data_IF_008149137716
#
_entry.id   IF_008149137716
#
_cell.length_a   1.000
_cell.length_b   1.000
_cell.length_c   1.000
_cell.angle_alpha   90.00
_cell.angle_beta   90.00
_cell.angle_gamma   90.00
#
_symmetry.space_group_name_H-M   'P 1'
#
loop_
_entity.id
_entity.type
_entity.pdbx_description
1 polymer ?
#
# COMPACT_ATOMS: atom_id res chain seq x y z
N UNK A 1 -4.24 -93.79 -3.77
CA UNK A 1 -4.22 -92.51 -3.33
C UNK A 1 -3.18 -91.42 -3.95
N UNK A 2 -3.83 -90.64 -3.98
CA UNK A 2 -3.07 -89.69 -5.30
C UNK A 2 -3.67 -88.51 -4.70
N UNK A 3 -2.80 -87.63 -4.20
CA UNK A 3 -3.37 -85.99 -3.84
C UNK A 3 -2.69 -85.67 -4.74
N UNK A 4 -3.66 -84.09 -5.29
CA UNK A 4 -3.62 -83.12 -6.62
C UNK A 4 -3.15 -82.13 -5.43
N UNK A 5 -2.06 -81.45 -5.60
CA UNK A 5 -1.56 -80.05 -4.96
C UNK A 5 -2.00 -79.07 -6.31
N UNK A 6 -2.99 -78.21 -5.56
CA UNK A 6 -3.25 -76.70 -6.02
C UNK A 6 -2.28 -75.82 -5.78
N UNK A 7 -2.25 -75.24 -6.78
CA UNK A 7 -0.91 -73.91 -7.12
C UNK A 7 -2.14 -73.09 -6.88
N UNK A 8 -1.78 -72.44 -6.17
CA UNK A 8 -2.88 -70.54 -6.33
C UNK A 8 -1.69 -70.09 -6.89
N UNK A 9 -1.73 -69.02 -8.03
CA UNK A 9 -1.09 -68.44 -8.36
C UNK A 9 -1.27 -66.83 -7.67
N UNK A 10 -0.87 -66.08 -6.96
CA UNK A 10 -0.87 -64.52 -6.57
C UNK A 10 -0.86 -64.11 -7.53
N UNK A 11 -1.56 -63.11 -8.21
CA UNK A 11 -1.18 -62.20 -9.35
C UNK A 11 -0.90 -60.65 -8.62
N UNK A 12 0.39 -60.24 -8.30
CA UNK A 12 0.56 -58.77 -7.92
C UNK A 12 0.12 -57.89 -8.71
N UNK A 13 -1.06 -56.91 -8.89
CA UNK A 13 -1.32 -56.13 -9.65
C UNK A 13 -0.85 -54.87 -8.97
N UNK A 14 0.53 -54.36 -9.62
CA UNK A 14 1.54 -53.33 -9.60
C UNK A 14 0.72 -52.29 -9.98
N UNK A 15 -0.61 -51.25 -9.24
CA UNK A 15 -1.25 -49.98 -9.96
C UNK A 15 0.57 -49.51 -9.38
N UNK A 16 1.05 -48.98 -10.62
CA UNK A 16 2.05 -47.48 -10.81
C UNK A 16 0.96 -46.68 -10.38
N UNK A 17 0.73 -46.32 -9.63
CA UNK A 17 0.45 -44.17 -9.21
C UNK A 17 1.13 -43.64 -10.31
N UNK A 18 1.24 -43.16 -11.64
CA UNK A 18 1.68 -42.07 -12.71
C UNK A 18 1.50 -40.50 -11.06
N UNK A 19 2.79 -40.57 -10.01
CA UNK A 19 2.85 -39.12 -9.71
C UNK A 19 2.68 -38.39 -11.07
N UNK A 20 1.56 -37.57 -11.30
CA UNK A 20 1.51 -36.55 -11.65
C UNK A 20 2.09 -35.69 -10.98
N UNK A 21 3.24 -35.18 -11.78
CA UNK A 21 4.73 -33.92 -10.97
C UNK A 21 3.13 -32.65 -11.89
N UNK A 22 2.72 -32.20 -10.37
CA UNK A 22 1.84 -30.82 -10.58
C UNK A 22 3.15 -29.80 -11.18
N UNK A 23 2.91 -29.92 -12.24
CA UNK A 23 4.55 -28.53 -12.98
C UNK A 23 3.72 -27.23 -12.27
N UNK A 24 4.02 -26.49 -12.06
CA UNK A 24 3.97 -25.02 -11.31
C UNK A 24 3.23 -24.27 -12.05
N UNK A 25 2.05 -23.84 -11.85
CA UNK A 25 1.37 -23.58 -12.98
C UNK A 25 1.65 -22.30 -13.59
N UNK A 26 2.28 -22.28 -15.14
CA UNK A 26 2.98 -21.43 -15.81
C UNK A 26 2.74 -19.91 -15.56
N UNK A 27 3.42 -18.98 -15.03
CA UNK A 27 3.57 -17.33 -14.19
C UNK A 27 3.54 -16.88 -15.67
N UNK A 28 2.67 -15.86 -15.38
CA UNK A 28 2.28 -14.78 -16.24
C UNK A 28 3.39 -13.67 -16.16
N UNK A 29 3.66 -12.75 -17.10
CA UNK A 29 4.60 -11.66 -17.45
C UNK A 29 3.64 -10.42 -17.83
N UNK A 30 4.15 -9.47 -16.97
CA UNK A 30 3.72 -7.94 -17.64
C UNK A 30 4.88 -7.31 -17.93
N UNK A 31 5.09 -6.33 -18.84
CA UNK A 31 6.16 -5.61 -19.43
C UNK A 31 5.26 -4.59 -19.73
N UNK A 32 6.43 -3.44 -20.27
CA UNK A 32 5.96 -2.32 -21.10
C UNK A 32 7.04 -1.07 -20.70
N UNK A 33 6.76 -0.09 -20.93
CA UNK A 33 6.92 1.28 -20.25
C UNK A 33 6.68 2.32 -19.67
N UNK A 34 7.15 2.99 -18.62
CA UNK A 34 6.93 3.76 -17.50
C UNK A 34 7.18 5.31 -18.20
N UNK A 35 6.12 6.06 -18.24
CA UNK A 35 6.39 7.73 -18.66
C UNK A 35 6.08 8.36 -17.83
N UNK A 36 6.96 9.82 -17.29
CA UNK A 36 6.58 10.55 -16.47
C UNK A 36 5.24 11.86 -17.52
N UNK A 37 4.02 12.86 -17.28
CA UNK A 37 3.27 13.22 -17.59
C UNK A 37 4.08 14.39 -18.49
N UNK A 38 5.84 14.53 -18.43
CA UNK A 38 6.15 15.51 -19.36
C UNK A 38 6.05 14.70 -20.93
N UNK A 39 5.87 12.88 -20.59
CA UNK A 39 6.18 12.28 -21.90
C UNK A 39 7.49 11.57 -21.79
N UNK A 40 8.89 11.57 -21.00
CA UNK A 40 9.68 11.66 -21.02
C UNK A 40 9.70 9.68 -20.46
N UNK A 41 10.58 9.12 -20.41
CA UNK A 41 10.95 7.78 -19.84
C UNK A 41 11.15 7.86 -18.41
N UNK A 42 10.19 7.45 -17.78
CA UNK A 42 10.45 7.41 -16.24
C UNK A 42 11.76 6.60 -15.55
N UNK A 43 12.62 7.15 -15.36
CA UNK A 43 14.24 6.12 -14.47
C UNK A 43 13.92 5.71 -13.65
N UNK A 44 14.38 4.93 -13.52
CA UNK A 44 14.40 3.82 -11.35
C UNK A 44 13.20 4.09 -10.80
N UNK A 45 11.72 4.30 -11.16
CA UNK A 45 10.75 4.28 -10.22
C UNK A 45 10.45 3.03 -10.09
N UNK A 46 10.09 2.82 -8.96
CA UNK A 46 9.53 1.33 -8.09
C UNK A 46 8.23 1.50 -8.92
N UNK A 47 7.67 0.12 -8.97
CA UNK A 47 6.54 -0.24 -9.46
C UNK A 47 5.86 -1.17 -9.07
N UNK A 48 4.57 -1.55 -8.81
CA UNK A 48 3.87 -2.94 -8.03
C UNK A 48 2.38 -2.97 -9.47
N UNK A 49 2.76 -4.50 -9.26
CA UNK A 49 1.44 -4.87 -10.02
C UNK A 49 0.73 -5.06 -8.84
N UNK A 50 -0.53 -5.22 -9.15
CA UNK A 50 -1.94 -5.26 -8.05
C UNK A 50 -2.97 -6.05 -8.66
N UNK A 51 -3.50 -7.33 -7.98
CA UNK A 51 -4.34 -8.02 -9.22
C UNK A 51 -5.57 -7.83 -8.34
N UNK A 52 -6.81 -7.47 -9.32
CA UNK A 52 -8.25 -7.23 -9.03
C UNK A 52 -8.95 -8.30 -8.89
N UNK A 53 -9.60 -8.05 -7.87
CA UNK A 53 -10.72 -8.90 -7.38
C UNK A 53 -9.99 -10.37 -6.95
N UNK A 54 -8.91 -10.51 -6.20
CA UNK A 54 -8.34 -11.50 -5.69
C UNK A 54 -8.36 -10.90 -3.94
N UNK A 55 -8.22 -11.81 -3.12
CA UNK A 55 -7.81 -11.62 -1.66
C UNK A 55 -6.26 -10.90 -1.28
N UNK A 56 -6.16 -10.36 -0.92
CA UNK A 56 -4.90 -9.92 -0.83
C UNK A 56 -4.22 -10.91 0.17
N UNK A 57 -3.17 -11.69 0.14
CA UNK A 57 -2.66 -12.77 0.68
C UNK A 57 -1.31 -13.25 0.98
N UNK A 58 -0.64 -12.63 -0.12
CA UNK A 58 0.90 -12.18 -0.72
C UNK A 58 1.71 -10.93 -0.51
N UNK A 59 3.04 -11.20 -1.09
CA UNK A 59 3.64 -10.33 -1.27
C UNK A 59 3.17 -9.42 -3.01
N UNK A 60 3.37 -8.25 -3.12
CA UNK A 60 2.34 -7.96 -5.01
C UNK A 60 4.08 -7.86 -5.06
N UNK A 61 4.27 -8.29 -6.23
CA UNK A 61 5.34 -8.36 -7.44
C UNK A 61 5.48 -6.72 -7.74
N UNK A 62 6.96 -6.79 -7.49
CA UNK A 62 7.46 -5.31 -7.60
C UNK A 62 8.82 -5.27 -8.28
N UNK A 63 8.85 -3.95 -9.14
CA UNK A 63 9.71 -4.10 -10.05
C UNK A 63 10.19 -2.47 -10.13
N UNK A 64 11.51 -2.19 -11.05
CA UNK A 64 11.70 -0.55 -10.79
C UNK A 64 12.28 -1.00 -12.46
N UNK A 65 12.05 0.77 -13.60
CA UNK A 65 12.50 1.00 -14.73
C UNK A 65 14.02 1.10 -14.75
N UNK A 66 14.02 0.98 -15.90
CA UNK A 66 15.35 1.08 -16.27
C UNK A 66 15.44 2.40 -16.82
N UNK A 67 16.65 2.87 -17.38
CA UNK A 67 17.34 4.55 -18.08
C UNK A 67 16.24 4.68 -19.31
N UNK A 68 15.75 4.10 -19.78
CA UNK A 68 14.59 3.89 -21.13
C UNK A 68 13.44 4.36 -20.84
N UNK A 69 13.19 3.87 -19.31
CA UNK A 69 12.02 3.58 -18.63
C UNK A 69 10.77 2.34 -18.65
N UNK A 70 11.67 1.39 -19.18
CA UNK A 70 11.23 0.19 -19.37
C UNK A 70 10.90 -0.54 -18.11
N UNK A 71 10.28 -1.79 -18.01
CA UNK A 71 9.72 -2.17 -17.31
C UNK A 71 9.21 -4.18 -17.03
N UNK A 72 9.39 -4.56 -16.35
CA UNK A 72 8.98 -6.06 -16.59
C UNK A 72 8.83 -6.84 -14.90
N UNK A 73 7.48 -7.53 -14.90
CA UNK A 73 7.15 -8.10 -13.77
C UNK A 73 7.47 -9.62 -14.05
N UNK A 74 8.26 -10.32 -13.55
CA UNK A 74 8.45 -11.54 -13.88
C UNK A 74 7.14 -12.44 -12.85
N UNK A 75 6.94 -13.48 -13.07
CA UNK A 75 6.26 -14.36 -12.41
C UNK A 75 5.19 -14.05 -11.93
N UNK A 76 4.06 -13.14 -12.49
CA UNK A 76 3.39 -12.69 -12.07
C UNK A 76 1.58 -13.79 -11.25
N UNK A 77 1.95 -13.97 -10.19
CA UNK A 77 1.29 -15.38 -9.40
C UNK A 77 0.15 -16.01 -9.88
N UNK A 78 -1.08 -14.93 -10.36
CA UNK A 78 -2.18 -15.32 -10.47
C UNK A 78 -2.74 -15.09 -12.20
N UNK A 79 -3.57 -15.96 -12.78
CA UNK A 79 -4.04 -15.56 -13.89
C UNK A 79 -5.28 -14.52 -14.10
N UNK A 80 -5.77 -13.22 -14.35
CA UNK A 80 -6.37 -12.55 -14.59
C UNK A 80 -5.86 -11.16 -14.84
N UNK A 81 -6.63 -10.35 -14.13
CA UNK A 81 -7.02 -8.22 -14.36
C UNK A 81 -5.74 -7.82 -13.46
N UNK A 82 -4.45 -7.15 -13.54
CA UNK A 82 -3.60 -6.24 -13.05
C UNK A 82 -3.98 -4.66 -13.37
N UNK A 83 -3.70 -4.33 -12.19
CA UNK A 83 -3.86 -2.45 -12.18
C UNK A 83 -1.80 -3.06 -11.92
N UNK A 84 -1.11 -1.59 -12.89
CA UNK A 84 0.26 -1.16 -12.51
C UNK A 84 0.37 0.02 -12.27
N UNK A 85 1.00 0.21 -10.77
CA UNK A 85 1.09 1.94 -10.52
C UNK A 85 2.02 2.03 -9.76
N UNK A 86 2.71 3.00 -9.83
CA UNK A 86 4.19 3.59 -9.25
C UNK A 86 4.05 3.44 -7.35
N UNK A 87 4.92 2.88 -6.76
CA UNK A 87 5.18 3.15 -5.52
C UNK A 87 6.88 2.89 -5.19
N UNK A 88 7.01 4.09 -4.80
CA UNK A 88 8.40 4.50 -4.63
C UNK A 88 8.10 5.84 -3.85
N UNK A 89 8.25 5.72 -2.69
CA UNK A 89 8.11 6.75 -1.54
C UNK A 89 9.32 7.70 -1.73
N UNK A 90 10.63 7.74 -2.21
CA UNK A 90 11.50 8.24 -2.21
C UNK A 90 11.48 8.99 -3.71
N UNK A 91 10.67 8.73 -4.73
CA UNK A 91 10.45 9.40 -5.67
C UNK A 91 9.45 10.02 -5.66
N UNK A 92 8.30 9.85 -4.89
CA UNK A 92 7.58 11.15 -4.32
C UNK A 92 6.02 9.82 -5.26
N UNK A 93 5.95 8.99 -4.55
CA UNK A 93 5.33 8.17 -4.95
C UNK A 93 4.35 6.92 -4.40
N UNK A 94 3.63 7.33 -3.57
CA UNK A 94 3.08 6.70 -2.28
C UNK A 94 1.74 5.66 -2.97
N UNK A 95 1.57 4.33 -2.80
CA UNK A 95 0.68 3.82 -3.17
C UNK A 95 -0.41 4.04 -2.42
N UNK A 96 -0.95 4.97 -1.67
CA UNK A 96 -2.17 5.86 -1.37
C UNK A 96 -2.73 6.33 -2.31
N UNK A 97 -1.42 7.27 -3.18
CA UNK A 97 -2.22 8.60 -4.11
C UNK A 97 -1.77 7.62 -5.27
N UNK A 98 -1.35 6.74 -5.61
CA UNK A 98 -1.28 6.46 -6.58
C UNK A 98 -1.39 4.57 -7.43
N UNK A 99 -1.78 4.33 -6.08
CA UNK A 99 -2.73 2.56 -6.15
C UNK A 99 -4.05 2.77 -6.23
N UNK A 100 -4.80 1.43 -6.51
CA UNK A 100 -6.05 1.13 -6.71
C UNK A 100 -7.16 2.22 -5.51
N UNK A 101 -6.79 2.39 -4.22
CA UNK A 101 -7.32 2.76 -3.22
C UNK A 101 -7.28 4.29 -3.45
N UNK A 102 -6.24 5.21 -4.44
CA UNK A 102 -5.86 6.88 -4.27
C UNK A 102 -7.07 6.64 -5.12
N UNK A 103 -6.87 8.24 -5.73
CA UNK A 103 -7.73 8.90 -6.44
C UNK A 103 -7.29 8.94 -8.16
N UNK A 104 -5.67 8.18 -8.30
CA UNK A 104 -5.49 7.97 -9.65
C UNK A 104 -6.01 6.73 -10.23
N UNK A 105 -6.18 6.62 -11.12
CA UNK A 105 -7.21 5.51 -12.44
C UNK A 105 -5.80 4.55 -12.59
N UNK A 106 -5.00 3.96 -12.28
CA UNK A 106 -4.55 3.17 -13.08
C UNK A 106 -4.45 2.09 -14.18
N UNK A 107 -3.57 2.10 -14.72
CA UNK A 107 -3.88 1.51 -15.87
C UNK A 107 -4.22 -0.36 -15.43
N UNK A 108 -5.14 -0.65 -16.45
CA UNK A 108 -5.50 -2.50 -16.24
C UNK A 108 -5.11 -3.04 -17.51
N UNK A 109 -4.57 -4.51 -17.36
CA UNK A 109 -3.99 -5.63 -18.25
C UNK A 109 -4.58 -6.64 -17.56
N UNK A 110 -4.53 -7.45 -18.69
CA UNK A 110 -5.21 -8.98 -18.28
C UNK A 110 -3.66 -10.07 -18.72
N UNK A 111 -3.81 -10.93 -17.95
CA UNK A 111 -2.78 -12.41 -18.17
C UNK A 111 -3.59 -13.67 -17.81
N UNK A 112 -3.68 -14.15 -18.78
CA UNK A 112 -4.44 -15.83 -19.05
C UNK A 112 -3.43 -16.52 -19.47
N UNK A 113 -3.57 -17.92 -19.29
CA UNK A 113 -2.96 -19.40 -19.68
C UNK A 113 -2.67 -19.33 -21.24
N UNK A 114 -3.77 -18.52 -22.27
CA UNK A 114 -3.52 -18.59 -23.35
C UNK A 114 -2.71 -17.32 -23.89
N UNK A 115 -2.58 -16.28 -23.06
CA UNK A 115 -1.63 -14.77 -23.24
C UNK A 115 -0.93 -14.57 -22.14
N UNK A 116 0.32 -15.39 -21.66
CA UNK A 116 0.84 -15.48 -20.85
C UNK A 116 1.57 -13.90 -20.24
N UNK A 117 2.32 -13.51 -21.47
CA UNK A 117 2.55 -12.16 -21.71
C UNK A 117 1.66 -10.88 -21.86
N UNK A 118 1.71 -9.98 -21.01
CA UNK A 118 1.13 -8.82 -21.50
C UNK A 118 1.74 -7.07 -21.43
N UNK A 119 1.52 -6.39 -22.26
CA UNK A 119 2.29 -5.31 -22.98
C UNK A 119 1.67 -4.33 -21.99
N UNK A 120 1.75 -3.52 -21.27
CA UNK A 120 1.05 -2.10 -20.59
C UNK A 120 2.03 -0.93 -20.62
N UNK A 121 1.87 -0.09 -21.16
CA UNK A 121 2.03 1.66 -21.09
C UNK A 121 1.59 1.95 -19.92
N UNK A 122 2.63 2.59 -18.89
CA UNK A 122 2.18 3.38 -17.33
C UNK A 122 2.62 4.54 -18.00
N UNK A 123 1.76 6.01 -17.40
CA UNK A 123 1.80 7.10 -17.59
C UNK A 123 2.16 7.22 -15.65
N UNK A 124 3.14 8.07 -14.94
CA UNK A 124 2.97 8.28 -13.90
C UNK A 124 2.07 9.70 -13.54
N UNK A 125 1.06 9.45 -12.54
CA UNK A 125 0.85 10.81 -11.79
C UNK A 125 1.54 11.60 -11.83
N UNK A 126 1.08 12.79 -10.94
CA UNK A 126 1.79 13.82 -10.57
C UNK A 126 1.97 13.56 -8.93
N UNK A 127 3.58 13.77 -8.70
CA UNK A 127 4.17 13.61 -7.51
C UNK A 127 3.38 13.86 -5.96
N UNK A 128 3.36 13.22 -4.90
CA UNK A 128 3.00 13.59 -4.07
C UNK A 128 3.27 15.03 -3.67
N UNK A 129 2.57 15.99 -2.59
CA UNK A 129 2.64 16.19 -1.54
C UNK A 129 3.92 15.66 -0.90
N UNK A 130 4.68 16.26 0.03
CA UNK A 130 4.98 15.37 1.29
C UNK A 130 5.01 16.72 2.86
N UNK A 131 4.26 16.03 3.34
CA UNK A 131 4.24 16.89 4.85
C UNK A 131 5.12 16.18 5.52
N UNK A 132 6.41 17.12 6.35
CA UNK A 132 7.04 16.71 7.76
C UNK A 132 6.13 16.72 8.76
N UNK A 133 6.14 16.05 9.92
CA UNK A 133 5.15 16.61 11.10
C UNK A 133 6.29 16.46 12.12
N UNK A 134 6.46 17.72 12.86
CA UNK A 134 7.33 17.43 14.49
C UNK A 134 6.37 17.50 15.27
N UNK A 135 6.20 16.96 16.50
CA UNK A 135 5.28 16.49 17.53
C UNK A 135 5.79 16.93 19.08
N UNK A 136 5.75 17.83 19.78
CA UNK A 136 6.38 18.29 20.90
C UNK A 136 5.21 18.50 22.01
N UNK A 137 5.33 18.25 23.14
CA UNK A 137 4.57 18.97 24.55
C UNK A 137 4.64 20.48 24.17
N UNK A 138 3.59 20.87 24.26
CA UNK A 138 3.71 22.58 24.30
C UNK A 138 4.47 22.76 25.62
N UNK A 139 4.16 22.55 27.17
CA UNK A 139 4.65 22.40 27.92
C UNK A 139 5.97 22.09 28.48
N UNK A 140 6.67 21.77 28.13
CA UNK A 140 7.74 21.15 28.48
C UNK A 140 8.97 20.89 26.71
N UNK A 141 8.33 21.24 25.76
CA UNK A 141 9.08 21.53 24.53
C UNK A 141 9.55 20.03 24.39
N UNK A 142 9.34 18.94 24.95
CA UNK A 142 10.01 17.71 24.60
C UNK A 142 9.32 16.89 23.85
N UNK A 143 9.95 16.27 23.05
CA UNK A 143 9.51 15.20 21.44
C UNK A 143 8.41 14.35 22.36
N UNK A 144 7.12 14.03 21.35
CA UNK A 144 5.96 13.34 21.51
C UNK A 144 6.29 11.87 20.68
N UNK A 145 6.71 10.40 21.59
CA UNK A 145 7.45 9.41 20.64
C UNK A 145 6.31 9.20 19.67
N UNK A 146 4.90 9.19 20.14
CA UNK A 146 3.83 8.21 19.45
C UNK A 146 2.89 9.33 19.05
N UNK A 147 2.65 9.82 17.61
CA UNK A 147 1.87 10.30 17.04
C UNK A 147 0.61 9.27 16.24
N UNK A 148 -0.79 9.79 16.39
CA UNK A 148 -1.81 9.64 15.07
C UNK A 148 -2.23 10.68 13.81
N UNK A 149 -1.48 10.33 13.10
CA UNK A 149 -2.24 11.58 11.75
C UNK A 149 -3.40 10.99 11.29
N UNK A 150 -4.59 11.76 10.97
CA UNK A 150 -5.38 11.48 10.34
C UNK A 150 -5.95 12.47 9.15
N UNK A 151 -5.54 12.41 7.61
CA UNK A 151 -6.02 13.35 6.66
C UNK A 151 -7.58 12.74 6.16
N UNK A 152 -8.33 13.68 6.10
CA UNK A 152 -9.80 13.89 5.85
C UNK A 152 -10.02 14.65 4.29
N UNK A 153 -10.14 14.30 3.35
CA UNK A 153 -10.84 14.90 2.16
C UNK A 153 -11.70 16.60 2.96
N UNK A 154 -11.36 17.50 2.29
CA UNK A 154 -12.42 18.63 2.79
C UNK A 154 -13.67 18.34 2.64
N UNK A 155 -14.26 17.81 1.43
CA UNK A 155 -15.37 17.87 0.72
C UNK A 155 -15.77 16.37 1.70
N UNK A 156 -15.20 15.87 2.34
CA UNK A 156 -15.47 14.53 2.84
C UNK A 156 -15.31 13.88 4.40
N UNK A 157 -15.08 14.92 5.18
CA UNK A 157 -14.74 14.84 6.26
C UNK A 157 -14.76 13.68 7.28
N UNK A 158 -15.52 13.17 7.04
CA UNK A 158 -16.24 12.04 7.68
C UNK A 158 -15.43 10.47 7.47
N UNK A 159 -14.64 10.91 6.58
CA UNK A 159 -14.39 9.50 5.92
C UNK A 159 -12.77 9.79 5.59
N UNK A 160 -11.52 9.67 6.81
CA UNK A 160 -10.45 9.78 6.98
C UNK A 160 -10.06 9.01 5.43
N UNK A 161 -9.31 9.19 5.04
CA UNK A 161 -8.73 8.58 3.75
C UNK A 161 -7.22 8.18 3.92
N UNK A 162 -6.35 8.34 5.04
CA UNK A 162 -5.28 8.22 5.34
C UNK A 162 -5.70 8.21 6.90
N UNK A 163 -4.87 6.63 7.76
CA UNK A 163 -4.63 7.01 9.08
C UNK A 163 -3.22 6.54 9.42
N UNK A 164 -2.48 6.69 9.79
CA UNK A 164 -1.01 6.44 10.61
C UNK A 164 -0.68 6.65 11.64
N UNK A 165 0.47 5.97 12.42
CA UNK A 165 0.07 6.03 13.76
C UNK A 165 2.08 5.93 14.01
N UNK A 166 2.56 6.20 14.45
CA UNK A 166 3.91 5.62 15.41
C UNK A 166 5.60 6.72 15.59
N UNK A 167 5.34 7.57 15.47
CA UNK A 167 6.71 8.08 15.53
C UNK A 167 6.79 9.88 15.74
N UNK A 168 7.81 9.85 16.47
CA UNK A 168 7.90 11.54 17.00
C UNK A 168 7.96 12.23 15.45
N UNK A 169 8.88 12.23 14.76
CA UNK A 169 8.30 13.15 13.60
C UNK A 169 8.03 12.10 11.87
N UNK A 170 7.16 12.26 11.25
CA UNK A 170 6.28 11.34 10.52
C UNK A 170 6.63 12.83 8.98
N UNK A 171 6.72 11.31 7.56
CA UNK A 171 6.67 12.31 6.68
C UNK A 171 5.65 11.73 5.90
N UNK A 172 4.41 12.35 5.37
CA UNK A 172 3.25 11.94 4.92
C UNK A 172 3.01 12.23 3.59
N UNK A 173 3.40 11.30 2.37
CA UNK A 173 3.24 11.81 1.10
C UNK A 173 1.54 11.64 1.02
N UNK A 174 0.90 12.66 0.29
CA UNK A 174 -0.47 13.19 0.35
C UNK A 174 -0.64 13.85 -1.49
N UNK A 175 -1.73 13.12 -1.74
CA UNK A 175 -2.21 13.35 -3.29
C UNK A 175 -2.19 14.56 -3.50
N UNK A 176 -1.23 15.55 -4.93
CA UNK A 176 -1.38 16.75 -4.99
C UNK A 176 -2.53 17.58 -5.29
N UNK A 177 -2.39 19.01 -5.16
CA UNK A 177 -3.63 19.79 -5.73
C UNK A 177 -5.06 19.48 -5.14
N UNK A 178 -5.20 18.69 -3.95
CA UNK A 178 -6.05 18.61 -3.15
C UNK A 178 -6.14 18.91 -1.86
N UNK A 179 -7.37 19.71 -1.17
CA UNK A 179 -7.27 19.98 -0.07
C UNK A 179 -7.85 18.84 1.11
N UNK A 180 -7.22 18.54 2.07
CA UNK A 180 -7.21 17.74 3.46
C UNK A 180 -7.59 18.76 4.33
N UNK A 181 -7.76 18.22 5.53
CA UNK A 181 -8.19 18.36 6.85
C UNK A 181 -7.40 17.92 7.59
N UNK A 182 -5.84 18.20 8.20
CA UNK A 182 -4.92 17.33 9.08
C UNK A 182 -5.28 17.23 10.58
N UNK A 183 -5.60 16.25 11.01
CA UNK A 183 -5.48 16.01 12.48
C UNK A 183 -4.69 15.12 12.62
N UNK A 184 -4.14 15.62 13.99
CA UNK A 184 -3.26 14.83 14.87
C UNK A 184 -3.24 15.08 16.01
N UNK A 185 -2.95 13.79 16.57
CA UNK A 185 -3.22 13.30 17.99
C UNK A 185 -2.35 12.37 18.44
N UNK A 186 -2.20 12.26 20.28
CA UNK A 186 -1.51 11.43 21.01
C UNK A 186 -2.23 10.93 21.83
N UNK A 187 -1.85 9.42 22.16
CA UNK A 187 -2.44 9.01 23.72
C UNK A 187 -1.64 10.24 24.87
N UNK A 188 -3.16 10.48 25.84
CA UNK A 188 -2.58 11.30 26.86
C UNK A 188 -2.87 13.19 26.54
N UNK A 189 -2.66 13.00 25.29
CA UNK A 189 -2.79 14.62 25.25
C UNK A 189 -4.39 14.98 24.57
N UNK A 190 -4.56 16.15 24.43
CA UNK A 190 -5.58 17.08 23.84
C UNK A 190 -4.70 16.76 22.14
N UNK A 191 -6.56 16.26 21.25
CA UNK A 191 -6.05 16.58 19.78
C UNK A 191 -5.76 17.85 19.40
N UNK A 192 -4.67 18.03 18.39
CA UNK A 192 -4.21 19.33 18.12
C UNK A 192 -5.44 19.81 16.90
N UNK A 193 -6.01 21.17 17.38
CA UNK A 193 -6.70 21.35 16.36
C UNK A 193 -6.29 23.18 16.12
N UNK A 194 -6.10 23.05 15.01
CA UNK A 194 -6.13 24.72 14.75
C UNK A 194 -7.51 25.49 15.14
N UNK A 195 -7.35 26.99 15.70
CA UNK A 195 -7.82 27.85 15.89
C UNK A 195 -10.10 27.22 15.55
N UNK A 196 -10.05 26.27 14.54
CA UNK A 196 -11.83 26.28 14.01
C UNK A 196 -11.77 24.96 15.04
N UNK A 197 -11.08 24.10 15.77
CA UNK A 197 -11.55 22.44 15.99
C UNK A 197 -12.33 21.87 14.45
N UNK A 198 -11.58 21.72 13.37
CA UNK A 198 -11.54 21.11 12.43
C UNK A 198 -10.77 20.39 11.86
N UNK A 199 -9.01 20.39 12.53
CA UNK A 199 -7.97 20.42 12.14
C UNK A 199 -7.63 21.61 11.19
N UNK A 200 -6.50 21.07 10.57
CA UNK A 200 -5.65 22.17 9.68
C UNK A 200 -5.93 22.06 8.50
N UNK A 201 -6.19 22.85 7.43
CA UNK A 201 -6.31 22.94 6.32
C UNK A 201 -5.11 23.11 5.39
N UNK A 202 -4.49 21.58 4.90
CA UNK A 202 -2.92 21.61 4.00
C UNK A 202 -3.80 21.47 2.40
N UNK A 203 -3.37 21.92 1.52
CA UNK A 203 -3.50 22.11 0.08
C UNK A 203 -1.83 22.01 -0.16
N UNK A 204 -1.19 21.05 -1.20
CA UNK A 204 0.12 21.09 -1.35
C UNK A 204 0.32 20.42 -3.35
N UNK A 205 1.14 21.60 -4.44
CA UNK A 205 1.18 21.12 -5.36
C UNK A 205 1.93 19.74 -5.31
N UNK A 206 2.19 19.31 -6.53
CA UNK A 206 3.47 18.17 -7.16
C UNK A 206 4.49 18.50 -6.55
N UNK A 207 5.26 17.59 -5.95
CA UNK A 207 6.31 17.40 -5.12
C UNK A 207 6.59 18.77 -4.10
N UNK A 208 5.40 19.31 -3.92
CA UNK A 208 6.10 20.31 -3.03
C UNK A 208 6.03 19.84 -1.34
N UNK A 209 6.90 20.30 -0.52
CA UNK A 209 7.47 20.09 1.13
C UNK A 209 6.77 20.63 1.82
N UNK A 210 5.85 20.32 2.66
CA UNK A 210 5.04 21.61 4.30
C UNK A 210 6.04 20.48 5.36
N UNK A 211 6.81 21.43 6.22
CA UNK A 211 7.67 21.37 8.06
C UNK A 211 5.73 21.87 8.66
N UNK A 212 5.40 20.95 9.40
CA UNK A 212 3.96 21.63 10.33
C UNK A 212 5.09 21.13 11.94
N UNK A 213 5.11 22.14 13.12
CA UNK A 213 5.51 21.81 14.13
C UNK A 213 4.21 21.87 15.18
N UNK A 214 3.89 20.91 15.61
CA UNK A 214 2.95 20.77 16.20
C UNK A 214 3.16 20.34 17.82
N UNK A 215 2.02 21.30 18.66
CA UNK A 215 2.84 21.40 20.23
C UNK A 215 1.37 20.83 20.90
N UNK A 216 1.06 19.76 21.34
CA UNK A 216 0.09 18.98 21.98
C UNK A 216 0.04 19.53 23.46
N UNK A 217 -1.46 19.63 24.22
CA UNK A 217 -1.14 20.13 25.43
C UNK A 217 -2.06 18.61 26.01
N UNK A 218 -1.36 18.46 27.57
CA UNK A 218 -1.35 17.18 27.86
C UNK A 218 -3.02 16.96 28.32
N UNK A 219 -3.57 15.81 28.04
CA UNK A 219 -5.23 16.32 28.59
C UNK A 219 -5.38 15.97 30.23
N UNK A 220 -6.27 16.58 30.38
CA UNK A 220 -6.48 16.75 31.96
C UNK A 220 -7.01 15.33 32.42
N UNK A 221 -7.14 15.17 33.94
CA UNK A 221 -7.53 13.63 34.19
C UNK A 221 -9.40 13.64 34.11
N UNK A 222 -9.66 14.61 33.89
CA UNK A 222 -11.39 14.26 33.35
C UNK A 222 -11.40 13.67 32.00
N UNK A 223 -10.39 14.06 30.81
CA UNK A 223 -10.72 14.01 29.55
C UNK A 223 -9.81 12.22 29.15
N UNK A 224 -8.87 11.69 30.37
CA UNK A 224 -8.07 10.87 30.44
C UNK A 224 -9.27 9.99 30.70
N UNK A 225 -10.36 10.14 31.74
CA UNK A 225 -11.16 9.03 31.87
C UNK A 225 -12.16 8.50 30.83
N UNK A 226 -12.45 10.00 29.99
CA UNK A 226 -13.58 9.81 28.63
C UNK A 226 -12.86 9.01 27.78
N UNK A 227 -11.40 9.08 27.60
CA UNK A 227 -10.87 7.98 26.65
C UNK A 227 -10.91 7.00 26.75
N UNK A 228 -10.69 6.06 27.99
CA UNK A 228 -10.40 4.92 29.07
C UNK A 228 -11.82 4.07 28.62
N UNK A 229 -12.76 4.74 28.04
CA UNK A 229 -13.91 4.17 27.74
C UNK A 229 -14.43 4.39 26.26
N UNK A 230 -13.64 4.23 25.50
CA UNK A 230 -13.13 4.36 24.22
C UNK A 230 -12.36 3.37 23.76
N UNK A 231 -12.88 2.22 23.58
CA UNK A 231 -11.54 0.50 23.46
C UNK A 231 -10.85 0.95 21.89
N UNK A 232 -9.60 1.77 22.97
CA UNK A 232 -8.13 1.23 21.75
C UNK A 232 -8.33 0.29 21.06
N UNK A 233 -8.65 0.37 19.67
CA UNK A 233 -7.91 -0.15 18.86
C UNK A 233 -6.45 -0.43 18.76
N UNK A 234 -6.04 -1.61 19.09
CA UNK A 234 -4.50 -1.46 19.31
C UNK A 234 -4.05 -1.54 18.32
N UNK A 235 -3.65 -0.48 17.54
CA UNK A 235 -2.09 -0.48 16.63
C UNK A 235 -0.68 -0.91 17.44
N UNK A 236 -0.78 -2.05 17.58
CA UNK A 236 0.71 -2.28 17.85
C UNK A 236 1.56 -1.96 16.45
N UNK A 237 2.24 -0.92 16.82
CA UNK A 237 3.60 -0.29 16.74
C UNK A 237 4.73 -1.57 16.81
#
# INVERSE_FOLDING_TARGET
MKAAIVFVGFVLLVTAVAQQHDEPPPKGVIYGIAIGQDGRPAKGIGLTAFPLGVALAAVLPHTKTNDAGDYRFENVPWWGRYTVYADDEDAGYSSFSTGPAGDSNPPEVEVTPEHPEAELKVVLPPKAGFIQIHLTNRKTGAAISAMRVALMPEDKPASPVFTMGCYSTQIILIPPDKNFLLHVTSDGFREWNESTGKGKLVHLASGAHLNIDVQLEAAGVIQLLRNLGRTSSNLNC
#
